data_IF_886213477595
#
_entry.id   IF_886213477595
#
_cell.length_a   1.000
_cell.length_b   1.000
_cell.length_c   1.000
_cell.angle_alpha   90.00
_cell.angle_beta   90.00
_cell.angle_gamma   90.00
#
_symmetry.space_group_name_H-M   'P 1'
#
loop_
_entity.id
_entity.type
_entity.pdbx_description
1 polymer ?
#
# COMPACT_ATOMS: atom_id res chain seq x y z
N UNK A 1 13.72 16.84 -26.76
CA UNK A 1 14.73 16.44 -25.31
C UNK A 1 13.98 16.74 -24.31
N UNK A 2 12.97 16.70 -23.43
CA UNK A 2 12.73 16.51 -21.90
C UNK A 2 13.82 16.20 -21.07
N UNK A 3 14.68 16.71 -20.73
CA UNK A 3 15.39 16.48 -19.44
C UNK A 3 14.33 16.22 -18.25
N UNK A 4 13.96 15.14 -17.73
CA UNK A 4 12.97 14.83 -16.67
C UNK A 4 14.18 15.54 -15.61
N UNK A 5 13.71 15.92 -15.06
CA UNK A 5 14.19 16.17 -14.08
C UNK A 5 13.42 15.29 -12.57
N UNK A 6 13.74 14.25 -12.30
CA UNK A 6 13.39 13.31 -11.69
C UNK A 6 13.73 13.54 -10.58
N UNK A 7 13.05 13.36 -9.10
CA UNK A 7 13.32 13.40 -7.94
C UNK A 7 15.11 12.63 -7.82
N UNK A 8 16.27 12.98 -7.21
CA UNK A 8 17.26 12.46 -7.06
C UNK A 8 17.18 12.69 -4.77
N UNK A 9 17.55 11.42 -4.39
CA UNK A 9 17.98 11.61 -3.27
C UNK A 9 16.93 10.93 -2.24
N UNK A 10 17.38 10.04 -1.78
CA UNK A 10 16.31 9.17 -0.77
C UNK A 10 17.13 8.59 0.10
N UNK A 11 16.23 9.17 1.77
CA UNK A 11 17.58 8.54 2.76
C UNK A 11 15.84 7.67 3.72
N UNK A 12 16.45 6.97 4.53
CA UNK A 12 15.68 5.94 5.28
C UNK A 12 15.38 6.80 6.65
N UNK A 13 14.30 6.47 6.88
CA UNK A 13 13.53 7.17 8.11
C UNK A 13 12.75 6.27 8.80
N UNK A 14 13.17 6.76 9.91
CA UNK A 14 12.25 6.14 11.27
C UNK A 14 11.65 6.79 11.74
N UNK A 15 10.37 6.63 12.26
CA UNK A 15 9.25 7.18 13.31
C UNK A 15 8.65 5.78 14.19
N UNK A 16 9.27 6.41 15.59
CA UNK A 16 8.56 5.92 16.73
C UNK A 16 7.20 5.94 16.85
N UNK A 17 6.72 4.78 17.29
CA UNK A 17 5.31 4.12 17.84
C UNK A 17 5.32 3.50 18.85
N UNK A 18 4.23 3.21 19.65
CA UNK A 18 3.63 2.49 20.92
C UNK A 18 4.52 1.00 21.09
N UNK A 19 4.54 0.19 19.85
CA UNK A 19 4.86 -1.10 19.14
C UNK A 19 6.19 -0.87 18.74
N UNK A 20 7.02 -0.21 18.32
CA UNK A 20 8.63 -0.13 18.06
C UNK A 20 8.38 1.27 16.93
N UNK A 21 9.00 0.81 15.88
CA UNK A 21 9.30 2.01 14.69
C UNK A 21 8.21 1.31 13.34
N UNK A 22 7.76 2.93 12.56
CA UNK A 22 7.98 2.46 11.37
C UNK A 22 8.85 3.29 10.70
N UNK A 23 9.17 2.04 9.72
CA UNK A 23 10.39 2.40 8.95
C UNK A 23 9.52 2.72 7.29
N UNK A 24 10.45 3.75 6.58
CA UNK A 24 10.19 4.30 5.36
C UNK A 24 11.20 4.46 4.50
N UNK A 25 10.66 5.23 3.45
CA UNK A 25 11.61 6.18 2.68
C UNK A 25 11.50 7.15 2.28
N UNK A 26 12.41 8.30 2.43
CA UNK A 26 11.78 9.52 2.40
C UNK A 26 12.61 10.29 0.99
N UNK A 27 12.00 10.68 -0.29
CA UNK A 27 11.99 11.02 -1.06
C UNK A 27 12.09 12.26 -1.48
N UNK A 28 12.98 13.30 -2.14
CA UNK A 28 12.91 14.70 -2.15
C UNK A 28 13.35 15.41 -1.13
N UNK A 29 12.38 16.87 -1.38
CA UNK A 29 13.27 17.90 -0.99
C UNK A 29 12.29 17.84 1.06
N UNK A 30 13.14 17.81 1.96
CA UNK A 30 12.55 18.22 3.26
C UNK A 30 11.80 18.86 3.63
N UNK A 31 11.93 20.36 2.87
CA UNK A 31 11.26 21.78 3.57
C UNK A 31 9.71 21.82 3.03
N UNK A 32 9.64 20.88 2.33
CA UNK A 32 8.14 20.79 1.80
C UNK A 32 7.11 19.47 2.35
N UNK A 33 6.20 19.43 2.76
CA UNK A 33 5.29 18.35 2.90
C UNK A 33 5.41 17.29 2.14
N UNK A 34 5.11 15.99 2.54
CA UNK A 34 5.57 14.82 1.44
C UNK A 34 4.18 14.46 1.01
N UNK A 35 3.95 13.87 0.29
CA UNK A 35 2.92 12.77 -0.23
C UNK A 35 3.43 11.59 0.47
N UNK A 36 2.06 11.23 1.59
CA UNK A 36 2.32 9.94 2.04
C UNK A 36 1.61 9.00 0.91
N UNK A 37 2.58 7.83 0.68
CA UNK A 37 2.78 6.84 0.31
C UNK A 37 2.61 5.51 0.92
N UNK A 38 1.90 4.38 0.58
CA UNK A 38 1.00 3.30 1.15
C UNK A 38 1.39 2.16 -0.15
N UNK A 39 2.13 1.09 0.59
CA UNK A 39 2.09 0.09 -0.38
C UNK A 39 1.05 -1.42 -0.32
N UNK A 40 1.50 -2.00 -1.28
CA UNK A 40 -0.05 -3.17 -1.40
C UNK A 40 0.38 -4.15 -0.22
N UNK A 41 -0.74 -4.87 -0.34
CA UNK A 41 -0.54 -5.96 1.00
C UNK A 41 0.76 -7.21 0.66
N UNK A 42 1.88 -7.11 1.90
CA UNK A 42 2.76 -7.99 1.58
C UNK A 42 4.19 -7.25 1.23
N UNK A 43 4.00 -5.84 0.54
CA UNK A 43 5.09 -5.66 -0.11
C UNK A 43 5.45 -4.64 1.22
N UNK A 44 6.96 -2.96 0.32
CA UNK A 44 7.39 -2.66 1.28
C UNK A 44 7.23 -1.05 0.48
N UNK A 45 8.10 0.27 1.19
CA UNK A 45 7.90 0.58 0.58
C UNK A 45 9.03 1.20 -0.57
N UNK A 46 9.74 0.21 -0.91
CA UNK A 46 10.27 -0.50 -2.27
C UNK A 46 9.76 0.08 -3.31
N UNK A 47 8.21 -0.77 -3.49
CA UNK A 47 7.10 -0.85 -3.82
C UNK A 47 7.24 0.55 -5.05
N UNK A 48 7.75 1.49 -4.51
CA UNK A 48 7.86 2.73 -5.19
C UNK A 48 9.15 3.29 -5.85
N UNK A 49 9.90 2.35 -5.78
CA UNK A 49 11.42 2.72 -6.12
C UNK A 49 11.52 2.89 -7.53
N UNK A 50 10.80 2.79 -8.61
CA UNK A 50 10.47 2.83 -9.83
C UNK A 50 9.48 4.03 -10.12
N UNK A 51 8.79 4.25 -9.26
CA UNK A 51 7.99 5.50 -9.84
C UNK A 51 8.23 6.92 -9.15
N UNK A 52 8.80 6.62 -8.40
CA UNK A 52 9.04 7.95 -7.54
C UNK A 52 9.95 8.61 -8.23
N UNK A 53 11.53 8.27 -8.86
CA UNK A 53 11.73 9.01 -9.46
C UNK A 53 12.20 9.43 -11.01
N UNK A 54 10.50 9.11 -10.92
CA UNK A 54 9.88 9.51 -12.52
C UNK A 54 8.96 10.64 -12.03
N UNK A 55 8.98 10.86 -10.65
CA UNK A 55 7.86 11.85 -10.20
C UNK A 55 8.66 13.28 -10.77
N UNK A 56 8.45 14.80 -10.34
CA UNK A 56 9.27 15.82 -10.62
C UNK A 56 10.06 16.49 -8.91
N UNK A 57 11.28 16.64 -9.64
CA UNK A 57 12.21 17.45 -8.31
C UNK A 57 11.78 18.17 -7.34
N UNK A 58 10.70 18.80 -7.58
CA UNK A 58 10.18 19.95 -6.69
C UNK A 58 8.70 19.11 -5.86
N UNK A 59 8.53 17.78 -5.95
CA UNK A 59 7.66 16.60 -4.89
C UNK A 59 8.26 16.28 -4.20
N UNK A 60 7.69 16.02 -3.02
CA UNK A 60 8.55 15.00 -2.18
C UNK A 60 7.62 13.71 -1.40
N UNK A 61 7.71 12.94 -0.71
CA UNK A 61 7.55 11.44 -1.02
C UNK A 61 7.65 10.91 0.07
N UNK A 62 6.88 10.53 1.01
CA UNK A 62 7.30 9.52 2.01
C UNK A 62 6.55 8.27 2.45
N UNK A 63 7.37 7.16 1.56
CA UNK A 63 7.12 5.94 1.29
C UNK A 63 7.27 5.31 2.69
N UNK A 64 6.34 4.83 3.31
CA UNK A 64 6.05 3.69 4.95
C UNK A 64 6.29 2.75 4.64
N UNK A 65 6.66 1.56 5.25
CA UNK A 65 6.51 0.38 5.60
C UNK A 65 5.42 -0.03 6.70
N UNK A 66 4.60 -0.34 5.90
CA UNK A 66 3.02 -0.51 7.01
C UNK A 66 3.74 -1.83 8.23
N UNK A 67 2.62 -1.62 9.39
CA UNK A 67 3.18 -2.36 10.38
C UNK A 67 3.30 -3.88 9.90
N UNK A 68 4.34 -4.51 10.51
CA UNK A 68 4.68 -5.91 10.11
C UNK A 68 5.62 -5.93 8.72
N UNK A 69 5.75 -4.98 7.92
CA UNK A 69 6.27 -4.97 6.74
C UNK A 69 7.23 -4.36 6.66
N UNK A 70 8.44 -4.67 5.70
CA UNK A 70 9.56 -4.24 5.06
C UNK A 70 10.65 -4.32 6.66
N UNK A 71 11.11 -3.00 6.76
CA UNK A 71 11.77 -2.89 8.24
C UNK A 71 11.02 -1.89 9.57
N UNK A 72 9.57 -2.11 9.34
CA UNK A 72 8.73 -1.77 10.27
C UNK A 72 8.75 -2.74 11.15
N UNK A 73 8.53 -2.46 12.78
CA UNK A 73 8.48 -3.39 13.93
C UNK A 73 6.89 -3.93 13.28
N UNK A 74 7.01 -5.42 13.77
CA UNK A 74 5.75 -5.94 14.10
C UNK A 74 4.89 -5.82 14.93
N UNK A 75 3.41 -5.80 14.82
CA UNK A 75 3.02 -6.09 16.43
C UNK A 75 3.35 -6.71 17.45
N UNK A 76 2.82 -6.55 18.68
CA UNK A 76 3.16 -7.85 19.92
C UNK A 76 2.33 -9.16 19.23
N UNK A 77 2.85 -9.90 20.03
CA UNK A 77 2.09 -11.30 19.73
C UNK A 77 0.63 -11.21 20.38
N UNK A 78 0.54 -12.33 20.25
CA UNK A 78 -1.37 -12.77 19.92
C UNK A 78 -2.33 -11.17 19.09
N UNK A 79 -1.87 -10.08 18.97
CA UNK A 79 -2.52 -9.45 17.90
C UNK A 79 -2.57 -9.11 17.10
N UNK A 80 -4.17 -9.27 16.50
CA UNK A 80 -4.33 -9.43 14.77
C UNK A 80 -3.98 -8.39 14.37
N UNK A 81 -3.99 -8.52 12.52
CA UNK A 81 -3.70 -7.59 12.11
C UNK A 81 -5.19 -7.31 11.23
N UNK A 82 -5.45 -5.87 11.82
CA UNK A 82 -6.93 -5.32 11.02
C UNK A 82 -6.55 -4.56 10.04
N UNK A 83 -5.70 -4.62 8.55
CA UNK A 83 -5.09 -4.41 7.62
C UNK A 83 -5.58 -2.80 7.41
N UNK A 84 -7.05 -2.49 6.88
CA UNK A 84 -7.49 -1.85 6.74
C UNK A 84 -7.39 -0.62 8.34
N UNK A 85 -8.23 -1.28 9.08
CA UNK A 85 -8.42 -0.54 10.35
C UNK A 85 -7.21 0.25 11.03
N UNK A 86 -6.36 -0.97 10.96
CA UNK A 86 -4.99 -0.45 11.20
C UNK A 86 -3.98 0.64 10.86
N UNK A 87 -4.48 0.77 9.06
CA UNK A 87 -3.67 1.53 8.32
C UNK A 87 -4.51 2.79 8.49
N UNK A 88 -5.54 3.07 9.14
CA UNK A 88 -6.11 4.57 9.11
C UNK A 88 -5.72 5.06 10.50
N UNK A 89 -6.07 4.06 11.74
CA UNK A 89 -5.32 4.36 12.92
C UNK A 89 -3.45 4.94 12.61
N UNK A 90 -2.81 4.31 11.57
CA UNK A 90 -1.38 4.22 11.49
C UNK A 90 -0.99 5.61 10.74
N UNK A 91 -1.67 5.94 9.59
CA UNK A 91 -2.35 7.65 8.59
C UNK A 91 -2.34 8.42 9.96
N UNK A 92 -3.62 8.11 10.60
CA UNK A 92 -3.86 9.33 12.09
C UNK A 92 -2.49 9.32 12.89
N UNK A 93 -1.88 8.45 13.22
CA UNK A 93 -0.54 8.67 13.77
C UNK A 93 0.48 9.32 13.20
N UNK A 94 0.85 9.07 11.98
CA UNK A 94 1.82 9.79 11.01
C UNK A 94 1.49 11.52 10.98
N UNK A 95 0.29 11.87 10.45
CA UNK A 95 -0.25 13.07 10.45
C UNK A 95 -0.42 13.93 11.54
N UNK A 96 -0.48 13.06 13.30
CA UNK A 96 -0.21 13.64 14.61
C UNK A 96 1.28 14.10 14.37
N UNK A 97 1.91 13.03 14.59
CA UNK A 97 3.86 12.94 14.48
C UNK A 97 4.29 14.36 14.00
N UNK A 98 4.40 14.30 12.55
CA UNK A 98 4.57 15.48 11.90
C UNK A 98 3.75 16.85 11.70
N UNK A 99 2.55 17.22 13.10
CA UNK A 99 2.07 17.82 13.42
C UNK A 99 1.15 18.62 12.16
N UNK A 100 0.67 17.80 10.89
CA UNK A 100 0.35 17.78 9.81
C UNK A 100 -1.27 18.27 10.01
N UNK A 101 -1.68 19.70 9.12
CA UNK A 101 -3.00 20.01 9.25
C UNK A 101 -3.79 19.77 7.95
N UNK A 102 -3.44 19.17 6.90
CA UNK A 102 -3.52 18.69 6.17
C UNK A 102 -2.34 18.06 5.70
N UNK A 103 -3.07 16.66 4.33
CA UNK A 103 -2.00 15.64 4.14
C UNK A 103 -2.48 15.02 2.58
N UNK A 104 -1.46 14.49 1.81
CA UNK A 104 -1.13 14.16 0.40
C UNK A 104 -0.93 12.83 0.36
N UNK A 105 -2.20 11.55 -0.06
CA UNK A 105 -2.05 10.08 -0.10
C UNK A 105 -1.65 10.25 -1.77
N UNK A 106 -0.82 8.56 -1.40
CA UNK A 106 -0.62 8.11 -2.92
C UNK A 106 -0.98 6.60 -2.17
N UNK A 107 -1.71 5.66 -2.60
CA UNK A 107 -1.70 4.24 -2.14
C UNK A 107 -1.87 3.43 -3.14
N UNK A 108 -1.20 2.13 -3.54
CA UNK A 108 -1.44 0.89 -4.24
C UNK A 108 -2.37 -0.05 -3.88
N UNK A 109 -3.45 -0.20 -4.10
CA UNK A 109 -3.87 -1.71 -3.89
C UNK A 109 -4.36 -1.42 -2.23
N UNK A 110 -3.76 -2.26 -1.16
CA UNK A 110 -4.19 -1.85 0.22
C UNK A 110 -3.96 -1.19 0.75
N UNK A 111 -3.19 0.04 0.52
CA UNK A 111 -2.38 1.36 0.70
C UNK A 111 -3.28 2.41 -0.06
N UNK A 112 -3.71 2.28 -1.12
CA UNK A 112 -5.13 3.38 -1.65
C UNK A 112 -6.12 2.58 -1.01
N UNK A 113 -6.35 1.22 -0.57
CA UNK A 113 -7.48 1.28 0.02
C UNK A 113 -7.69 1.52 1.51
N UNK A 114 -6.91 1.99 2.12
CA UNK A 114 -6.33 3.06 3.64
C UNK A 114 -6.63 4.16 3.00
N UNK A 115 -5.89 4.82 2.07
CA UNK A 115 -6.07 5.72 1.96
C UNK A 115 -7.72 6.48 1.68
N UNK A 116 -8.39 5.63 0.81
CA UNK A 116 -9.99 5.95 0.77
C UNK A 116 -10.30 5.70 1.90
N UNK A 117 -10.14 5.43 2.97
CA UNK A 117 -10.78 4.92 4.09
C UNK A 117 -10.81 5.84 5.08
N UNK A 118 -9.13 6.87 5.17
CA UNK A 118 -8.50 7.87 5.64
C UNK A 118 -8.92 9.32 4.96
N UNK A 119 -9.61 9.15 3.55
CA UNK A 119 -10.08 10.67 3.23
C UNK A 119 -11.44 10.55 3.42
N UNK A 120 -12.08 9.64 3.38
CA UNK A 120 -13.89 9.27 4.00
C UNK A 120 -14.09 9.70 5.38
N UNK A 121 -12.77 9.64 6.24
CA UNK A 121 -13.34 9.52 8.07
C UNK A 121 -13.01 10.60 8.04
N UNK A 122 -11.82 12.01 7.38
CA UNK A 122 -11.11 13.04 7.95
C UNK A 122 -11.29 13.94 6.61
N UNK A 123 -12.39 14.14 5.64
CA UNK A 123 -12.51 14.60 4.28
C UNK A 123 -11.65 15.77 4.29
N UNK A 124 -12.07 16.53 5.45
CA UNK A 124 -11.53 17.80 5.50
C UNK A 124 -9.66 18.02 5.92
N UNK A 125 -9.21 17.04 5.87
CA UNK A 125 -7.70 16.93 5.97
C UNK A 125 -7.26 16.47 4.95
N UNK A 126 -7.60 15.87 4.06
CA UNK A 126 -6.70 15.28 2.59
C UNK A 126 -6.84 16.40 1.78
N UNK A 127 -5.77 16.84 1.16
CA UNK A 127 -5.72 17.29 0.03
C UNK A 127 -6.34 17.07 -1.70
N UNK A 128 -5.28 15.85 -1.34
CA UNK A 128 -5.75 14.93 -2.74
C UNK A 128 -5.55 13.49 -2.52
N UNK A 129 -5.93 12.27 -3.27
CA UNK A 129 -5.55 11.22 -3.30
C UNK A 129 -4.95 10.67 -4.36
N UNK A 130 -4.29 10.01 -4.33
CA UNK A 130 -3.78 9.21 -5.85
C UNK A 130 -3.72 7.77 -5.70
N UNK A 131 -4.94 6.93 -6.36
CA UNK A 131 -5.29 5.54 -5.63
C UNK A 131 -4.47 4.55 -7.03
N UNK A 132 -4.24 3.45 -7.06
CA UNK A 132 -3.06 2.77 -8.13
C UNK A 132 -3.64 1.23 -7.68
N UNK A 133 -4.42 1.32 -8.91
CA UNK A 133 -5.31 -0.17 -9.09
C UNK A 133 -6.35 -0.69 -8.25
N UNK A 134 -6.91 0.31 -7.39
CA UNK A 134 -7.64 -0.01 -6.13
C UNK A 134 -8.28 1.02 -6.48
N UNK A 135 -10.32 0.80 -6.22
CA UNK A 135 -10.81 2.32 -5.96
C UNK A 135 -11.62 2.02 -4.37
N UNK A 136 -11.28 1.28 -3.62
CA UNK A 136 -11.84 1.10 -2.51
C UNK A 136 -11.31 -0.26 -1.88
N UNK A 137 -11.51 -0.47 -0.15
CA UNK A 137 -11.20 -1.72 0.26
C UNK A 137 -11.86 -3.05 -0.23
N UNK A 138 -11.62 -3.99 -0.22
CA UNK A 138 -12.25 -5.37 -1.25
C UNK A 138 -13.73 -5.70 -0.80
N UNK A 139 -15.04 -5.25 -1.55
CA UNK A 139 -16.46 -5.58 -1.29
C UNK A 139 -16.32 -7.12 -1.22
N UNK A 140 -16.44 -7.59 -0.41
CA UNK A 140 -16.64 -9.54 -0.31
C UNK A 140 -18.59 -9.60 -0.40
N UNK A 141 -18.86 -10.90 -0.49
CA UNK A 141 -20.10 -11.63 -0.18
C UNK A 141 -20.20 -11.59 1.01
N UNK A 142 -21.33 -10.60 1.72
CA UNK A 142 -21.73 -10.81 2.23
C UNK A 142 -22.19 -12.41 3.62
N UNK A 143 -22.86 -13.36 2.83
CA UNK A 143 -23.01 -14.75 2.78
C UNK A 143 -22.06 -15.39 3.02
N UNK A 144 -21.09 -15.22 2.46
CA UNK A 144 -19.69 -15.53 2.73
C UNK A 144 -18.76 -15.42 4.03
N UNK A 145 -19.40 -14.54 4.76
CA UNK A 145 -18.46 -13.88 5.79
C UNK A 145 -18.44 -14.57 6.81
N UNK A 146 -19.44 -15.83 7.20
CA UNK A 146 -18.70 -16.77 8.60
C UNK A 146 -17.85 -17.94 8.18
N UNK A 147 -17.60 -18.36 6.79
CA UNK A 147 -16.86 -19.23 6.73
C UNK A 147 -15.52 -18.33 6.49
N UNK A 148 -14.97 -17.13 5.78
CA UNK A 148 -13.74 -16.90 6.09
C UNK A 148 -13.44 -16.21 7.19
N UNK A 149 -14.57 -15.88 8.11
CA UNK A 149 -13.82 -15.67 9.38
C UNK A 149 -13.48 -16.72 10.48
N UNK A 150 -14.18 -17.77 9.93
CA UNK A 150 -13.81 -18.93 11.30
C UNK A 150 -12.62 -19.94 10.50
N UNK A 151 -12.37 -19.54 9.16
CA UNK A 151 -10.68 -20.05 8.80
C UNK A 151 -9.60 -18.83 8.65
N UNK A 152 -10.11 -17.90 9.03
CA UNK A 152 -9.29 -16.94 9.26
C UNK A 152 -8.56 -17.01 10.40
N UNK A 153 -9.66 -17.33 11.89
CA UNK A 153 -9.80 -17.63 13.05
C UNK A 153 -8.37 -18.77 12.85
N UNK A 154 -8.73 -19.77 12.61
CA UNK A 154 -8.36 -20.93 12.77
C UNK A 154 -6.49 -20.99 12.28
N UNK A 155 -6.38 -20.10 10.80
CA UNK A 155 -5.52 -19.92 10.33
C UNK A 155 -4.66 -18.68 11.30
N UNK A 156 -4.80 -17.79 11.86
CA UNK A 156 -4.43 -17.12 12.64
C UNK A 156 -3.63 -18.01 13.97
N UNK A 157 -4.78 -18.26 14.55
CA UNK A 157 -4.44 -19.58 16.08
C UNK A 157 -2.94 -20.20 15.54
N UNK A 158 -2.81 -20.88 14.26
CA UNK A 158 -1.90 -21.24 13.51
C UNK A 158 -0.42 -20.51 13.09
N UNK A 159 -0.63 -18.95 12.74
CA UNK A 159 0.32 -18.58 12.50
C UNK A 159 0.76 -18.04 14.13
N UNK A 160 0.53 -17.46 14.76
CA UNK A 160 0.56 -17.30 16.16
C UNK A 160 1.34 -18.12 17.16
N UNK A 161 1.44 -19.14 17.10
CA UNK A 161 1.83 -19.94 17.39
C UNK A 161 3.07 -20.70 16.81
N UNK A 162 3.81 -20.06 15.67
CA UNK A 162 4.68 -20.07 14.99
C UNK A 162 5.98 -19.76 16.07
N UNK A 163 6.36 -20.83 16.94
CA UNK A 163 7.78 -20.21 17.00
C UNK A 163 9.22 -19.32 16.40
N UNK A 164 9.62 -18.26 17.17
CA UNK A 164 10.73 -18.09 16.03
C UNK A 164 11.69 -18.60 15.42
N UNK A 165 12.25 -19.80 16.27
CA UNK A 165 13.04 -20.87 15.67
C UNK A 165 12.12 -21.73 14.46
N UNK A 166 11.05 -21.61 13.58
CA UNK A 166 10.64 -22.82 13.00
C UNK A 166 10.03 -21.29 11.71
N UNK A 167 10.72 -20.11 11.37
CA UNK A 167 10.82 -19.08 10.30
C UNK A 167 11.76 -20.22 9.19
N UNK A 168 11.35 -20.55 7.78
CA UNK A 168 12.39 -20.97 7.23
C UNK A 168 13.05 -19.91 6.63
N UNK A 169 14.33 -20.09 6.39
CA UNK A 169 15.19 -19.48 5.78
C UNK A 169 15.88 -19.91 4.29
N UNK A 170 15.44 -19.11 3.37
CA UNK A 170 15.83 -19.68 1.79
C UNK A 170 17.41 -19.13 1.32
N UNK A 171 18.25 -19.42 0.26
CA UNK A 171 18.73 -18.84 -0.67
C UNK A 171 18.50 -17.93 -1.45
N UNK A 172 18.99 -17.05 -2.28
CA UNK A 172 18.01 -16.03 -2.91
C UNK A 172 17.15 -16.34 -4.11
N UNK A 173 17.77 -17.47 -4.76
CA UNK A 173 17.03 -17.95 -5.77
C UNK A 173 15.62 -18.61 -5.48
N UNK A 174 15.67 -19.26 -4.58
CA UNK A 174 14.27 -19.86 -3.33
C UNK A 174 13.22 -18.80 -2.99
N UNK A 175 14.32 -17.46 -2.52
CA UNK A 175 13.00 -16.24 -2.56
C UNK A 175 12.63 -15.92 -3.95
N UNK A 176 13.39 -16.04 -4.54
CA UNK A 176 12.32 -15.14 -5.88
C UNK A 176 11.57 -15.76 -6.40
N UNK A 177 11.89 -17.32 -6.59
CA UNK A 177 10.77 -18.21 -6.95
C UNK A 177 9.39 -18.10 -6.05
N UNK A 178 9.51 -18.34 -4.83
CA UNK A 178 8.34 -17.99 -4.10
C UNK A 178 7.78 -16.70 -3.85
N UNK A 179 8.36 -15.49 -4.36
CA UNK A 179 8.02 -14.47 -4.59
C UNK A 179 7.27 -14.43 -5.99
N UNK A 180 7.40 -14.85 -6.92
CA UNK A 180 7.32 -14.98 -8.20
C UNK A 180 6.02 -15.59 -8.13
N UNK A 181 5.87 -16.80 -7.91
CA UNK A 181 4.76 -17.66 -7.26
C UNK A 181 3.25 -17.32 -6.66
N UNK A 182 3.88 -16.43 -5.41
CA UNK A 182 3.09 -15.84 -4.62
C UNK A 182 2.33 -14.50 -5.16
N UNK A 183 2.89 -13.59 -6.04
CA UNK A 183 2.21 -12.81 -6.57
C UNK A 183 1.86 -13.11 -8.19
N UNK A 184 1.89 -14.37 -8.73
CA UNK A 184 0.86 -14.80 -10.06
C UNK A 184 0.94 -14.35 -11.60
N UNK A 185 2.37 -13.57 -11.54
CA UNK A 185 2.67 -13.00 -13.08
C UNK A 185 2.16 -11.10 -12.23
N UNK A 186 2.04 -11.08 -11.02
CA UNK A 186 1.74 -9.52 -11.03
C UNK A 186 2.61 -8.50 -11.66
N UNK A 187 4.21 -9.08 -10.78
CA UNK A 187 5.26 -8.58 -10.53
C UNK A 187 6.72 -9.32 -11.71
N UNK A 188 6.97 -8.27 -12.46
CA UNK A 188 8.34 -9.33 -12.54
C UNK A 188 9.65 -9.64 -11.75
N UNK A 189 10.60 -10.06 -12.42
CA UNK A 189 11.47 -10.75 -11.67
C UNK A 189 12.40 -9.36 -11.19
N UNK A 190 12.71 -8.47 -11.67
CA UNK A 190 13.09 -7.21 -11.39
C UNK A 190 12.38 -6.67 -10.25
N UNK A 191 10.93 -6.00 -10.46
CA UNK A 191 9.90 -6.18 -9.44
C UNK A 191 10.07 -6.58 -8.06
N UNK A 192 10.20 -8.00 -8.06
CA UNK A 192 10.65 -8.97 -7.13
C UNK A 192 11.94 -8.65 -6.15
N UNK A 193 13.24 -8.46 -6.91
CA UNK A 193 14.65 -8.16 -6.61
C UNK A 193 14.12 -6.75 -5.84
N UNK A 194 13.79 -5.82 -6.68
CA UNK A 194 13.71 -4.31 -5.81
C UNK A 194 12.64 -4.70 -4.44
N UNK A 195 11.53 -5.62 -4.31
CA UNK A 195 11.17 -5.59 -3.35
C UNK A 195 11.92 -6.43 -2.24
N UNK A 196 12.48 -7.46 -2.44
CA UNK A 196 13.08 -8.20 -1.42
C UNK A 196 14.32 -7.66 -0.93
N UNK A 197 15.07 -6.71 -1.52
CA UNK A 197 16.18 -5.73 -1.08
C UNK A 197 15.40 -5.19 0.59
N UNK A 198 14.20 -4.76 0.48
CA UNK A 198 13.80 -4.45 1.96
C UNK A 198 12.68 -5.66 2.41
N UNK A 199 12.51 -6.42 1.60
CA UNK A 199 11.45 -7.70 1.99
C UNK A 199 12.03 -9.14 3.07
N UNK A 200 13.52 -9.00 2.95
CA UNK A 200 14.59 -9.86 3.12
C UNK A 200 15.25 -9.63 4.86
N UNK A 201 15.68 -10.13 5.63
CA UNK A 201 16.83 -10.19 6.97
C UNK A 201 17.61 -11.52 6.63
N UNK A 202 18.90 -11.13 6.99
CA UNK A 202 19.84 -12.23 7.15
C UNK A 202 19.73 -13.00 7.97
N UNK A 203 19.75 -14.50 7.86
CA UNK A 203 19.34 -15.80 8.34
C UNK A 203 20.71 -15.72 9.72
N UNK A 204 20.41 -17.02 10.14
CA UNK A 204 21.83 -17.53 10.94
C UNK A 204 22.91 -18.45 10.40
N UNK A 205 22.71 -18.38 9.27
CA UNK A 205 23.61 -18.88 7.88
C UNK A 205 24.12 -18.36 7.04
N UNK A 206 24.99 -17.85 6.26
CA UNK A 206 25.41 -17.71 5.39
C UNK A 206 24.68 -17.82 4.15
N UNK A 207 24.29 -16.43 3.37
CA UNK A 207 23.90 -16.81 1.83
C UNK A 207 21.95 -17.28 2.21
N UNK A 208 21.85 -16.60 3.72
CA UNK A 208 20.67 -17.50 3.93
C UNK A 208 19.77 -16.37 4.65
N UNK A 209 18.59 -15.97 4.06
CA UNK A 209 17.54 -14.80 4.04
C UNK A 209 16.27 -15.74 5.02
N UNK A 210 15.41 -14.70 5.51
CA UNK A 210 14.25 -14.94 5.79
C UNK A 210 13.16 -13.89 5.67
N UNK A 211 11.92 -14.06 5.08
CA UNK A 211 11.03 -12.83 5.03
C UNK A 211 11.02 -12.03 6.12
N UNK A 212 11.11 -10.14 5.94
CA UNK A 212 10.96 -9.88 6.82
C UNK A 212 9.59 -9.57 7.47
N UNK A 213 8.91 -9.68 6.62
CA UNK A 213 7.25 -9.62 6.91
C UNK A 213 6.36 -10.94 7.90
N UNK A 214 5.79 -9.83 8.80
CA UNK A 214 5.21 -10.78 9.94
C UNK A 214 4.59 -12.00 8.78
N UNK A 215 4.61 -13.41 9.80
CA UNK A 215 3.60 -14.17 8.37
C UNK A 215 2.15 -14.16 9.37
N UNK A 216 1.65 -13.21 10.36
CA UNK A 216 -0.03 -13.49 10.66
C UNK A 216 -0.17 -12.88 9.40
N UNK A 217 0.21 -11.70 8.70
CA UNK A 217 -0.48 -10.91 7.32
C UNK A 217 -0.55 -11.58 6.47
N UNK A 218 -0.28 -12.93 6.28
CA UNK A 218 -1.16 -13.82 5.60
C UNK A 218 -2.69 -14.16 5.93
N UNK A 219 -2.74 -13.41 7.23
CA UNK A 219 -4.65 -13.65 7.32
C UNK A 219 -4.67 -12.41 7.95
N UNK A 220 -5.65 -11.72 6.87
CA UNK A 220 -5.54 -10.30 7.66
C UNK A 220 -7.50 -10.27 7.18
N UNK A 221 -8.52 -10.81 7.34
CA UNK A 221 -9.75 -10.86 6.20
C UNK A 221 -10.53 -10.67 7.54
N UNK A 222 -10.28 -10.31 8.69
CA UNK A 222 -11.50 -10.48 9.75
C UNK A 222 -12.34 -8.96 9.89
N UNK A 223 -12.22 -8.30 9.06
CA UNK A 223 -12.43 -7.26 8.93
C UNK A 223 -13.19 -6.71 7.28
N UNK A 224 -14.81 -7.69 7.06
CA UNK A 224 -15.08 -7.62 5.75
C UNK A 224 -15.78 -6.35 5.69
N UNK A 225 -15.92 -5.72 4.37
CA UNK A 225 -16.62 -4.56 4.28
C UNK A 225 -17.44 -4.86 3.04
N UNK A 226 -18.77 -4.54 3.28
CA UNK A 226 -20.42 -4.76 2.11
C UNK A 226 -19.60 -3.60 1.28
N UNK A 227 -20.75 -3.36 0.16
CA UNK A 227 -21.07 -2.48 -0.91
C UNK A 227 -21.14 -1.18 -0.20
N UNK A 228 -22.66 -1.38 0.74
CA UNK A 228 -22.95 0.05 1.33
C UNK A 228 -22.13 0.55 1.89
N UNK A 229 -21.21 0.15 3.13
CA UNK A 229 -20.28 0.48 3.81
C UNK A 229 -19.38 1.61 2.96
N UNK A 230 -18.81 0.97 1.61
CA UNK A 230 -18.08 1.73 0.93
C UNK A 230 -18.74 2.36 0.27
N UNK A 231 -19.81 2.57 -0.02
CA UNK A 231 -20.66 3.89 -0.80
C UNK A 231 -20.97 4.62 -0.06
N UNK A 232 -21.25 4.16 1.54
CA UNK A 232 -20.87 5.70 2.74
C UNK A 232 -19.67 6.21 3.00
N UNK A 233 -18.53 5.57 2.88
CA UNK A 233 -17.82 6.20 2.90
C UNK A 233 -17.34 6.95 1.72
N UNK A 234 -17.21 6.54 0.37
CA UNK A 234 -16.98 6.68 -0.42
C UNK A 234 -17.76 8.61 -1.12
N UNK A 235 -19.60 8.48 -0.53
CA UNK A 235 -19.94 9.60 -0.40
C UNK A 235 -19.49 10.82 0.70
N UNK A 236 -17.96 10.70 1.06
CA UNK A 236 -17.56 12.02 2.20
C UNK A 236 -16.72 11.98 1.73
N UNK A 237 -15.88 11.53 0.55
CA UNK A 237 -14.39 12.10 -0.54
C UNK A 237 -14.70 13.16 -0.73
N UNK A 238 -14.02 14.28 -0.66
CA UNK A 238 -14.12 15.96 -1.04
C UNK A 238 -12.88 16.16 -1.67
N UNK A 239 -12.00 15.33 -1.21
CA UNK A 239 -10.31 15.75 -1.79
C UNK A 239 -10.86 16.12 -3.40
N UNK A 240 -9.34 16.17 -3.88
CA UNK A 240 -9.08 15.72 -5.33
C UNK A 240 -8.60 14.76 -5.39
N UNK A 241 -8.98 13.92 -6.18
CA UNK A 241 -9.12 12.12 -6.32
C UNK A 241 -8.38 11.59 -7.66
N UNK A 242 -7.49 11.02 -7.98
CA UNK A 242 -6.65 10.59 -9.60
C UNK A 242 -7.35 8.90 -8.74
N UNK A 243 -7.80 8.25 -9.46
CA UNK A 243 -7.81 6.90 -9.55
C UNK A 243 -7.06 6.25 -11.31
N UNK A 244 -5.98 5.47 -10.76
CA UNK A 244 -4.91 4.91 -12.24
C UNK A 244 -5.41 3.24 -11.79
N UNK A 245 -6.06 2.92 -13.17
CA UNK A 245 -6.84 1.65 -13.33
C UNK A 245 -5.62 0.52 -13.98
N UNK A 246 -4.51 -0.40 -13.57
CA UNK A 246 -4.57 -1.19 -14.88
C UNK A 246 -4.99 -2.41 -15.27
N UNK A 247 -5.25 -2.69 -16.87
CA UNK A 247 -5.43 -3.40 -17.39
C UNK A 247 -4.48 -4.92 -18.19
N UNK A 248 -4.54 -5.80 -17.49
CA UNK A 248 -5.79 -6.40 -16.89
C UNK A 248 -5.38 -6.17 -15.21
N UNK A 249 -4.56 -5.80 -14.77
CA UNK A 249 -4.72 -4.92 -13.04
C UNK A 249 -5.18 -6.37 -12.31
N UNK A 250 -5.58 -5.92 -11.15
CA UNK A 250 -6.20 -6.89 -10.04
C UNK A 250 -7.27 -7.72 -10.67
N UNK A 251 -7.62 -8.47 -10.48
CA UNK A 251 -9.26 -9.21 -10.01
C UNK A 251 -9.69 -8.77 -8.97
N UNK A 252 -10.88 -8.78 -9.02
CA UNK A 252 -12.20 -8.09 -7.88
C UNK A 252 -12.90 -9.21 -8.61
N UNK A 253 -13.50 -9.90 -6.89
CA UNK A 253 -14.82 -10.50 -6.56
C UNK A 253 -16.09 -9.99 -7.26
N UNK A 254 -16.15 -8.44 -7.02
CA UNK A 254 -17.31 -8.04 -7.49
C UNK A 254 -16.81 -6.29 -8.49
N UNK A 255 -16.93 -6.91 -9.56
CA UNK A 255 -15.65 -5.87 -10.51
C UNK A 255 -16.67 -4.80 -11.03
N UNK A 256 -17.79 -4.70 -11.04
CA UNK A 256 -18.91 -3.63 -10.61
C UNK A 256 -18.94 -2.63 -9.68
N UNK A 257 -18.41 -3.52 -8.39
CA UNK A 257 -18.05 -2.48 -7.35
C UNK A 257 -17.02 -1.18 -7.73
N UNK A 258 -16.23 -1.31 -8.37
CA UNK A 258 -15.02 -0.56 -9.02
C UNK A 258 -15.62 0.37 -9.41
N UNK A 259 -16.50 0.56 -10.55
CA UNK A 259 -17.27 2.07 -11.19
C UNK A 259 -18.03 2.70 -10.53
N UNK A 260 -19.29 1.39 -9.39
CA UNK A 260 -19.89 2.21 -8.76
C UNK A 260 -19.13 2.72 -7.50
N UNK A 261 -18.35 2.51 -6.85
CA UNK A 261 -17.17 3.12 -5.93
C UNK A 261 -16.86 4.94 -6.27
N UNK A 262 -16.54 4.75 -7.85
CA UNK A 262 -16.05 5.96 -8.15
C UNK A 262 -16.82 6.95 -8.86
N UNK A 263 -17.93 6.09 -9.28
CA UNK A 263 -19.23 6.82 -9.78
C UNK A 263 -19.45 7.96 -8.56
N UNK A 264 -19.58 7.25 -7.26
CA UNK A 264 -20.04 7.80 -5.74
C UNK A 264 -19.07 8.93 -5.57
N UNK A 265 -17.79 8.45 -5.54
CA UNK A 265 -16.31 9.38 -5.27
C UNK A 265 -16.51 10.95 -6.36
N UNK A 266 -17.01 10.47 -7.40
CA UNK A 266 -16.86 11.80 -8.55
C UNK A 266 -18.14 12.65 -8.52
N UNK A 267 -19.14 12.47 -7.59
CA UNK A 267 -20.22 12.97 -7.01
C UNK A 267 -19.99 14.38 -5.87
N UNK A 268 -18.63 14.00 -5.00
CA UNK A 268 -18.00 14.66 -4.16
C UNK A 268 -17.02 14.99 -3.87
N UNK A 269 -15.84 14.77 -5.22
CA UNK A 269 -14.92 15.03 -5.16
C UNK A 269 -14.33 16.44 -5.97
N UNK A 270 -13.64 17.16 -5.17
CA UNK A 270 -13.41 18.62 -5.40
C UNK A 270 -12.60 18.63 -7.27
N UNK A 271 -12.02 17.21 -7.19
CA UNK A 271 -11.57 17.06 -8.76
C UNK A 271 -11.64 15.67 -9.14
N UNK A 272 -11.73 14.97 -10.09
CA UNK A 272 -12.31 13.81 -10.11
C UNK A 272 -11.42 13.15 -11.65
N UNK A 273 -10.27 12.06 -11.70
CA UNK A 273 -9.95 12.01 -12.88
C UNK A 273 -9.49 10.37 -12.86
N UNK A 274 -9.98 9.85 -13.69
CA UNK A 274 -9.70 8.15 -13.89
C UNK A 274 -9.36 7.92 -15.19
N UNK A 275 -8.17 7.16 -15.15
CA UNK A 275 -7.22 6.74 -16.48
C UNK A 275 -7.37 5.23 -16.18
N UNK A 276 -7.25 4.83 -17.23
CA UNK A 276 -6.85 2.99 -17.48
C UNK A 276 -5.47 2.94 -17.98
N UNK A 277 -4.55 2.65 -18.21
CA UNK A 277 -3.67 1.96 -18.29
C UNK A 277 -3.24 0.47 -18.77
N UNK A 278 -2.29 0.19 -19.64
CA UNK A 278 -2.02 -1.31 -20.31
C UNK A 278 -1.05 -1.50 -18.93
N UNK A 279 -1.09 -2.67 -17.93
CA UNK A 279 -0.04 -3.19 -17.68
C UNK A 279 -0.72 -3.96 -15.68
N UNK A 280 -0.01 -4.73 -15.60
CA UNK A 280 -0.47 -5.80 -14.43
C UNK A 280 -0.83 -4.49 -13.07
N UNK A 281 -1.03 -5.48 -11.71
CA UNK A 281 -1.80 -4.52 -11.08
C UNK A 281 -0.66 -4.41 -10.27
N UNK A 282 0.78 -4.41 -10.49
CA UNK A 282 1.57 -3.25 -10.05
C UNK A 282 2.51 -2.63 -11.01
N UNK A 283 2.05 -1.92 -12.11
CA UNK A 283 1.86 -1.34 -13.10
C UNK A 283 3.14 0.20 -12.41
N UNK A 284 2.78 0.47 -10.92
CA UNK A 284 3.72 1.31 -10.57
C UNK A 284 4.94 0.95 -10.36
N UNK A 285 5.58 -0.61 -10.04
CA UNK A 285 6.37 -1.04 -9.76
C UNK A 285 7.11 -1.16 -11.39
N UNK A 286 6.25 -1.93 -12.40
CA UNK A 286 6.91 -2.52 -13.31
C UNK A 286 6.90 -1.54 -14.67
N UNK A 287 5.93 -0.95 -14.82
CA UNK A 287 6.07 -0.16 -15.64
C UNK A 287 5.47 1.35 -15.35
N UNK A 288 6.44 1.60 -14.77
CA UNK A 288 5.92 3.27 -13.74
C UNK A 288 5.94 4.65 -15.09
N UNK A 289 6.43 3.95 -16.42
CA UNK A 289 6.57 5.12 -17.38
C UNK A 289 5.17 5.37 -17.36
N UNK A 290 4.49 4.50 -17.39
CA UNK A 290 3.30 4.96 -18.21
C UNK A 290 1.89 5.63 -17.31
N UNK A 291 2.78 5.91 -15.91
CA UNK A 291 1.63 6.47 -15.01
C UNK A 291 2.42 7.82 -14.58
N UNK A 292 3.78 7.53 -14.41
CA UNK A 292 4.36 8.72 -14.05
C UNK A 292 3.90 10.28 -14.75
N UNK A 293 3.48 10.43 -15.85
CA UNK A 293 3.15 11.44 -16.52
C UNK A 293 1.92 12.10 -16.50
N UNK A 294 0.77 11.19 -15.76
CA UNK A 294 -0.41 11.20 -15.31
C UNK A 294 -0.52 11.99 -13.98
N UNK A 295 0.39 11.42 -12.89
CA UNK A 295 0.50 11.99 -11.67
C UNK A 295 1.35 13.35 -11.79
N UNK A 296 1.95 13.64 -12.57
CA UNK A 296 2.73 14.72 -12.73
C UNK A 296 2.08 15.52 -12.90
N UNK A 297 1.49 15.47 -13.85
CA UNK A 297 0.06 16.62 -14.16
C UNK A 297 -1.25 16.35 -13.36
N UNK A 298 -1.56 15.72 -12.60
CA UNK A 298 -2.14 15.91 -11.66
C UNK A 298 -1.80 16.70 -10.58
N UNK A 299 -0.50 16.55 -10.16
CA UNK A 299 -0.03 17.17 -8.91
C UNK A 299 0.02 18.65 -9.53
N UNK A 300 -0.05 19.01 -10.25
CA UNK A 300 0.99 20.03 -10.93
C UNK A 300 -0.69 21.39 -11.00
N UNK A 301 -1.77 20.64 -10.99
CA UNK A 301 -2.76 21.26 -11.51
C UNK A 301 -3.65 21.56 -9.86
#
# INVERSE_FOLDING_TARGET
>A
MLQLTGITGVEDIQIPVPWGIISGKWWGPKGIQPIVALHGRQDNAGSFDTLIPLLSDEISVLCLDMPGHGLSSHYPKCQYYYVYWDGIILLRRIVKYFKWTKVKLLGHSLGGAISFLYAASFPDEVEFMISLDIASPSVKDITKSPDIISDNIDKFLKYESLQSGGIPSYNYNEVLEIVEDAYKGSITKEGAIILMKRGLRPAGEPERYYFSRDPRLKVSALGMISLDLVLAYASRIKCAYLNIRAVPGMKFDNPESYEKVLDKIKLGAKRFEYHKVEGTHHVHLNNPERIAPIINNFIST
#
